data_IF_917019886769
#
_entry.id   IF_917019886769
#
_cell.length_a   1.000
_cell.length_b   1.000
_cell.length_c   1.000
_cell.angle_alpha   90.00
_cell.angle_beta   90.00
_cell.angle_gamma   90.00
#
_symmetry.space_group_name_H-M   'P 1'
#
loop_
_entity.id
_entity.type
_entity.pdbx_description
1 polymer ?
#
# COMPACT_ATOMS: atom_id res chain seq x y z
N UNK A 1 55.04 -3.75 -44.62
CA UNK A 1 53.93 -4.90 -45.00
C UNK A 1 53.48 -5.45 -43.45
N UNK A 2 52.40 -5.00 -43.37
CA UNK A 2 52.27 -5.03 -41.84
C UNK A 2 50.28 -5.70 -42.55
N UNK A 3 50.44 -6.81 -42.59
CA UNK A 3 48.87 -7.45 -42.87
C UNK A 3 48.12 -7.22 -41.29
N UNK A 4 47.13 -6.56 -41.58
CA UNK A 4 45.85 -6.23 -40.83
C UNK A 4 45.05 -7.00 -40.84
N UNK A 5 45.02 -8.23 -39.88
CA UNK A 5 44.39 -9.61 -39.52
C UNK A 5 42.75 -8.91 -39.23
N UNK A 6 42.05 -8.30 -40.35
CA UNK A 6 40.47 -7.89 -40.04
C UNK A 6 39.91 -8.97 -39.74
N UNK A 7 39.62 -9.20 -37.87
CA UNK A 7 38.49 -10.46 -37.34
C UNK A 7 37.47 -9.48 -37.83
N UNK A 8 36.47 -10.05 -38.36
CA UNK A 8 34.82 -9.60 -38.73
C UNK A 8 34.37 -10.47 -37.72
N UNK A 9 34.41 -9.76 -36.70
CA UNK A 9 33.07 -10.61 -35.78
C UNK A 9 32.47 -10.43 -36.43
N UNK A 10 31.48 -11.64 -36.65
CA UNK A 10 29.89 -11.35 -36.49
C UNK A 10 29.03 -10.98 -35.85
N UNK A 11 28.76 -9.75 -35.76
CA UNK A 11 27.72 -9.29 -35.25
C UNK A 11 26.48 -10.17 -35.24
N UNK A 12 26.56 -10.96 -34.12
CA UNK A 12 24.80 -11.28 -33.90
C UNK A 12 23.98 -10.10 -33.55
N UNK A 13 23.15 -9.75 -34.65
CA UNK A 13 22.28 -8.50 -34.43
C UNK A 13 21.52 -9.81 -33.55
N UNK A 14 21.32 -9.83 -32.17
CA UNK A 14 19.83 -9.99 -31.47
C UNK A 14 18.96 -9.53 -31.17
N UNK A 15 17.53 -9.17 -31.06
CA UNK A 15 16.79 -8.25 -30.52
C UNK A 15 17.27 -8.26 -28.91
N UNK A 16 16.57 -6.98 -28.38
CA UNK A 16 17.19 -7.32 -27.20
C UNK A 16 15.75 -8.13 -26.35
N UNK A 17 15.90 -8.69 -25.14
CA UNK A 17 14.83 -9.58 -24.64
C UNK A 17 13.88 -8.81 -23.84
N UNK A 18 13.97 -7.41 -23.88
CA UNK A 18 13.30 -6.47 -22.79
C UNK A 18 12.05 -6.20 -23.68
N UNK A 19 11.17 -6.85 -22.94
CA UNK A 19 9.56 -6.93 -23.03
C UNK A 19 9.11 -5.92 -22.02
N UNK A 20 7.97 -4.94 -22.70
CA UNK A 20 7.51 -3.69 -22.18
C UNK A 20 5.87 -4.65 -21.51
N UNK A 21 6.16 -5.02 -20.03
CA UNK A 21 4.81 -5.82 -19.58
C UNK A 21 4.05 -4.26 -18.71
N UNK A 22 3.15 -4.51 -17.98
CA UNK A 22 2.28 -4.19 -17.10
C UNK A 22 3.22 -3.83 -16.06
N UNK A 23 3.30 -2.61 -15.14
CA UNK A 23 4.36 -2.15 -13.91
C UNK A 23 3.92 -3.50 -13.27
N UNK A 24 2.95 -3.54 -13.14
CA UNK A 24 2.34 -4.84 -12.40
C UNK A 24 3.22 -7.08 -12.58
N UNK A 25 3.65 -6.84 -13.97
CA UNK A 25 4.56 -8.18 -14.22
C UNK A 25 6.03 -8.11 -13.53
N UNK A 26 6.37 -6.80 -13.15
CA UNK A 26 7.87 -6.46 -12.27
C UNK A 26 8.90 -6.83 -13.56
N UNK A 27 9.02 -7.84 -14.65
CA UNK A 27 9.90 -8.43 -14.97
C UNK A 27 9.85 -7.95 -16.14
N UNK A 28 11.18 -7.55 -17.40
CA UNK A 28 10.86 -7.16 -18.60
C UNK A 28 11.26 -8.54 -19.13
N UNK A 29 10.56 -9.56 -19.18
CA UNK A 29 10.64 -11.07 -19.86
C UNK A 29 9.25 -12.17 -19.16
N UNK A 30 9.07 -12.93 -20.45
CA UNK A 30 7.65 -13.77 -20.10
C UNK A 30 8.15 -14.24 -18.67
N UNK A 31 7.01 -13.97 -17.97
CA UNK A 31 6.19 -14.94 -16.75
C UNK A 31 5.25 -16.17 -17.18
N UNK A 32 5.10 -17.22 -16.88
CA UNK A 32 3.44 -17.64 -17.21
C UNK A 32 2.59 -17.65 -16.16
N UNK A 33 3.03 -17.55 -14.66
CA UNK A 33 2.31 -17.44 -13.94
C UNK A 33 2.51 -16.16 -13.35
N UNK A 34 1.61 -15.27 -13.68
CA UNK A 34 1.68 -13.73 -12.70
C UNK A 34 -0.10 -13.37 -12.30
N UNK A 35 0.08 -13.18 -10.93
CA UNK A 35 -0.49 -12.93 -10.36
C UNK A 35 -1.23 -11.14 -10.21
N UNK A 36 -2.52 -11.45 -11.10
CA UNK A 36 -2.82 -10.04 -11.20
C UNK A 36 -4.02 -9.67 -10.11
N UNK A 37 -3.47 -8.42 -9.77
CA UNK A 37 -3.74 -7.94 -8.27
C UNK A 37 -5.01 -7.04 -9.07
N UNK A 38 -4.66 -6.27 -9.57
CA UNK A 38 -5.78 -4.92 -9.84
C UNK A 38 -6.03 -5.08 -11.74
N UNK A 39 -6.91 -4.64 -12.42
CA UNK A 39 -7.77 -4.91 -13.55
C UNK A 39 -7.03 -4.29 -14.40
N UNK A 40 -5.26 -4.66 -14.50
CA UNK A 40 -4.58 -4.25 -15.59
C UNK A 40 -4.22 -5.04 -16.49
N UNK A 41 -3.55 -4.97 -18.11
CA UNK A 41 -3.34 -5.31 -18.94
C UNK A 41 -2.07 -5.63 -19.08
N UNK A 42 -1.72 -6.68 -19.59
CA UNK A 42 -0.38 -7.76 -19.74
C UNK A 42 -0.57 -8.10 -21.06
N UNK A 43 0.98 -7.87 -21.26
CA UNK A 43 1.45 -9.15 -22.38
C UNK A 43 0.69 -10.47 -22.46
N UNK A 44 0.83 -11.38 -20.66
CA UNK A 44 0.88 -12.40 -20.75
C UNK A 44 -0.38 -12.71 -21.42
N UNK A 45 -1.30 -13.68 -22.10
CA UNK A 45 -2.07 -14.48 -22.72
C UNK A 45 -3.26 -14.63 -21.35
N UNK A 46 -2.72 -15.68 -20.69
CA UNK A 46 -3.55 -16.02 -19.23
C UNK A 46 -4.31 -15.16 -18.66
N UNK A 47 -3.62 -14.02 -18.89
CA UNK A 47 -4.20 -12.50 -17.87
C UNK A 47 -5.45 -12.15 -18.64
N UNK A 48 -5.83 -12.44 -19.69
CA UNK A 48 -6.80 -11.74 -20.36
C UNK A 48 -7.92 -12.23 -20.03
N UNK A 49 -8.35 -13.63 -19.25
CA UNK A 49 -9.24 -13.50 -18.25
C UNK A 49 -9.50 -13.35 -16.74
N UNK A 50 -8.63 -12.54 -16.30
CA UNK A 50 -8.26 -12.28 -14.82
C UNK A 50 -9.41 -11.01 -14.36
N UNK A 51 -10.09 -10.51 -15.38
CA UNK A 51 -11.24 -9.85 -14.88
C UNK A 51 -12.26 -9.79 -15.93
N UNK A 52 -13.34 -9.62 -15.94
CA UNK A 52 -14.56 -9.26 -16.54
C UNK A 52 -14.88 -7.77 -17.59
N UNK A 53 -15.10 -7.82 -18.61
CA UNK A 53 -15.48 -6.42 -18.92
C UNK A 53 -14.26 -6.31 -20.31
N UNK A 54 -14.56 -4.83 -20.24
CA UNK A 54 -13.42 -3.93 -21.50
C UNK A 54 -12.34 -3.23 -20.57
N UNK A 55 -10.75 -2.99 -21.10
CA UNK A 55 -10.27 -2.55 -20.45
C UNK A 55 -9.04 -1.87 -21.74
N UNK A 56 -9.12 -0.52 -21.16
CA UNK A 56 -7.55 0.14 -22.04
C UNK A 56 -6.50 0.79 -21.30
N UNK A 57 -5.38 -0.35 -21.64
CA UNK A 57 -4.06 0.35 -20.83
C UNK A 57 -2.93 0.86 -21.41
N UNK A 58 -2.04 1.59 -21.03
CA UNK A 58 -1.04 2.78 -21.83
C UNK A 58 -0.05 2.62 -20.59
N UNK A 59 1.12 1.87 -21.52
CA UNK A 59 2.23 2.08 -20.20
C UNK A 59 3.19 2.30 -20.76
N UNK A 60 4.17 3.21 -20.26
CA UNK A 60 5.69 3.86 -21.01
C UNK A 60 6.61 3.66 -19.73
N UNK A 61 7.75 3.26 -19.95
CA UNK A 61 9.06 3.20 -19.40
C UNK A 61 10.33 3.80 -19.66
N UNK A 62 11.40 4.22 -19.14
CA UNK A 62 12.71 4.32 -19.05
C UNK A 62 13.85 3.09 -18.66
N UNK A 63 13.93 1.89 -19.36
CA UNK A 63 14.66 1.12 -19.51
C UNK A 63 16.04 1.56 -18.14
N UNK A 64 16.44 1.38 -17.68
CA UNK A 64 17.91 1.20 -16.87
C UNK A 64 18.18 3.21 -16.97
N UNK A 65 16.93 4.05 -16.79
CA UNK A 65 17.22 5.48 -16.64
C UNK A 65 18.27 5.71 -17.88
N UNK A 66 18.22 4.99 -18.85
CA UNK A 66 19.05 6.09 -20.06
C UNK A 66 18.07 6.44 -20.71
N UNK A 67 18.37 7.68 -21.03
CA UNK A 67 17.64 8.71 -21.99
C UNK A 67 16.97 8.18 -23.07
N UNK A 68 17.43 7.42 -23.45
CA UNK A 68 18.02 7.37 -25.06
C UNK A 68 16.97 6.25 -25.35
N UNK A 69 16.59 5.29 -24.51
CA UNK A 69 15.84 4.09 -24.26
C UNK A 69 14.51 3.68 -23.50
N UNK A 70 13.77 3.66 -24.60
CA UNK A 70 12.23 3.51 -24.11
C UNK A 70 11.52 3.23 -24.53
N UNK A 71 10.20 2.60 -23.32
CA UNK A 71 9.13 1.66 -23.77
C UNK A 71 7.81 2.35 -24.33
N UNK A 72 6.86 1.87 -24.97
CA UNK A 72 5.62 1.64 -24.82
C UNK A 72 4.88 0.76 -24.97
N UNK A 73 3.74 1.04 -24.65
CA UNK A 73 2.22 -0.55 -24.43
C UNK A 73 1.47 -0.11 -24.70
N UNK A 74 0.30 -0.15 -25.56
CA UNK A 74 -1.06 0.07 -26.16
C UNK A 74 -1.94 -0.71 -25.20
N UNK A 75 -2.71 -1.15 -25.22
CA UNK A 75 -4.03 -2.42 -25.81
C UNK A 75 -4.71 -2.24 -25.08
N UNK A 76 -5.79 -3.50 -26.10
CA UNK A 76 -7.41 -3.08 -25.30
C UNK A 76 -7.97 -4.46 -25.34
N UNK A 77 -8.55 -4.48 -24.51
CA UNK A 77 -9.35 -6.13 -23.93
C UNK A 77 -10.80 -5.69 -23.57
N UNK A 78 -11.40 -7.21 -24.38
CA UNK A 78 -12.84 -7.19 -23.08
C UNK A 78 -12.82 -8.92 -23.16
N UNK A 79 -12.79 -9.27 -21.70
CA UNK A 79 -12.99 -10.88 -21.60
C UNK A 79 -14.64 -10.86 -21.11
N UNK A 80 -15.30 -11.86 -21.57
CA UNK A 80 -16.20 -12.53 -20.32
C UNK A 80 -16.16 -13.52 -19.45
N UNK A 81 -16.98 -14.18 -19.37
CA UNK A 81 -16.77 -15.39 -18.27
C UNK A 81 -16.22 -16.96 -18.65
N UNK A 82 -16.27 -16.69 -20.00
CA UNK A 82 -15.76 -17.88 -20.18
C UNK A 82 -14.11 -17.68 -21.59
N UNK A 83 -14.53 -16.72 -22.08
CA UNK A 83 -13.63 -16.19 -23.43
C UNK A 83 -13.46 -14.52 -23.31
N UNK A 84 -11.89 -14.54 -23.64
CA UNK A 84 -11.27 -13.05 -23.80
C UNK A 84 -9.85 -12.88 -25.12
N UNK A 85 -10.55 -11.82 -25.47
CA UNK A 85 -9.97 -11.06 -26.53
C UNK A 85 -8.96 -10.31 -26.47
N UNK A 86 -7.75 -10.07 -26.48
CA UNK A 86 -7.09 -8.59 -26.55
C UNK A 86 -6.33 -8.61 -27.66
N UNK A 87 -6.22 -7.13 -27.75
CA UNK A 87 -5.14 -6.72 -28.87
C UNK A 87 -3.98 -5.43 -28.35
N UNK A 88 -2.98 -5.76 -28.82
CA UNK A 88 -1.72 -4.61 -28.28
C UNK A 88 -0.79 -4.42 -29.12
N UNK A 89 -0.30 -3.47 -29.13
CA UNK A 89 1.09 -3.03 -29.58
C UNK A 89 2.26 -2.63 -28.25
N UNK A 90 3.36 -2.91 -28.55
CA UNK A 90 4.62 -2.90 -27.56
C UNK A 90 5.84 -2.26 -28.23
N UNK A 91 6.49 -1.58 -28.04
CA UNK A 91 7.78 -0.84 -28.79
C UNK A 91 8.74 -0.67 -27.46
N UNK A 92 10.02 -1.37 -27.85
CA UNK A 92 11.03 -1.08 -27.00
C UNK A 92 11.81 -0.48 -28.16
N UNK A 93 12.82 0.07 -27.64
CA UNK A 93 14.34 0.78 -28.62
C UNK A 93 14.88 2.12 -28.45
N UNK A 94 15.68 2.47 -29.19
CA UNK A 94 16.10 4.26 -28.78
C UNK A 94 15.88 4.79 -30.79
N UNK A 95 16.49 6.04 -30.66
CA UNK A 95 16.13 6.36 -32.15
C UNK A 95 16.82 5.80 -33.21
N UNK A 96 18.00 5.08 -33.10
CA UNK A 96 18.40 4.30 -34.04
C UNK A 96 18.29 2.80 -34.00
N UNK A 97 17.38 2.13 -32.87
CA UNK A 97 17.27 1.01 -32.47
C UNK A 97 16.06 0.57 -32.13
N UNK A 98 14.95 0.22 -32.92
CA UNK A 98 13.50 0.31 -32.53
C UNK A 98 13.18 -1.41 -32.66
N UNK A 99 12.44 -2.34 -31.72
CA UNK A 99 11.55 -3.17 -32.03
C UNK A 99 10.24 -2.34 -31.51
N UNK A 100 9.12 -3.02 -32.62
CA UNK A 100 8.31 -3.17 -31.92
C UNK A 100 7.52 -4.39 -32.62
N UNK A 101 6.28 -4.90 -31.48
CA UNK A 101 5.14 -5.99 -31.78
C UNK A 101 3.98 -5.43 -31.70
N UNK A 102 3.13 -6.32 -32.67
CA UNK A 102 1.68 -5.66 -32.52
C UNK A 102 0.96 -7.40 -32.36
N UNK A 103 0.52 -7.74 -31.40
CA UNK A 103 -0.51 -8.34 -31.01
C UNK A 103 -1.90 -9.01 -30.68
N UNK A 104 -2.33 -9.62 -31.23
CA UNK A 104 -3.33 -10.17 -31.04
C UNK A 104 -3.88 -11.45 -30.70
N UNK A 105 -4.63 -11.53 -29.40
CA UNK A 105 -4.92 -12.71 -28.63
C UNK A 105 -6.07 -13.50 -28.23
N UNK A 106 -6.27 -14.50 -27.93
CA UNK A 106 -7.32 -14.72 -27.59
C UNK A 106 -7.16 -16.47 -26.21
N UNK A 107 -8.06 -16.18 -25.29
CA UNK A 107 -8.18 -16.71 -24.03
C UNK A 107 -9.07 -17.67 -24.21
N UNK A 108 -9.50 -18.55 -23.71
CA UNK A 108 -10.56 -19.24 -23.43
C UNK A 108 -10.15 -20.09 -22.17
N UNK A 109 -11.12 -20.25 -21.23
CA UNK A 109 -11.45 -21.00 -20.06
C UNK A 109 -12.33 -21.99 -20.18
N UNK A 110 -11.55 -22.86 -19.88
CA UNK A 110 -12.50 -24.73 -19.98
C UNK A 110 -12.82 -24.85 -18.82
N UNK A 111 -13.70 -25.14 -18.66
CA UNK A 111 -14.66 -24.70 -17.16
C UNK A 111 -13.89 -24.04 -16.20
N UNK A 112 -14.10 -24.04 -14.72
CA UNK A 112 -13.28 -23.37 -13.61
C UNK A 112 -11.52 -23.79 -13.30
N UNK A 113 -11.56 -24.57 -14.49
CA UNK A 113 -9.95 -25.12 -13.78
C UNK A 113 -8.83 -25.20 -14.78
N UNK A 114 -9.32 -25.08 -15.88
CA UNK A 114 -8.20 -24.65 -17.58
C UNK A 114 -8.34 -23.45 -17.84
N UNK A 115 -7.19 -23.23 -18.43
CA UNK A 115 -7.44 -21.59 -18.57
C UNK A 115 -6.23 -21.47 -19.82
N UNK A 116 -6.32 -21.23 -21.36
CA UNK A 116 -5.61 -21.72 -22.49
C UNK A 116 -5.50 -20.46 -23.34
N UNK A 117 -4.89 -20.29 -23.93
CA UNK A 117 -4.63 -18.72 -24.87
C UNK A 117 -3.67 -18.96 -26.05
N UNK A 118 -3.95 -18.44 -27.02
CA UNK A 118 -2.95 -18.56 -28.36
C UNK A 118 -2.98 -16.92 -28.58
N UNK A 119 -1.99 -16.01 -29.18
CA UNK A 119 -1.34 -14.97 -29.70
C UNK A 119 -0.77 -15.06 -31.28
N UNK A 120 -1.30 -14.36 -31.95
CA UNK A 120 -0.60 -13.88 -33.08
C UNK A 120 0.20 -12.63 -32.93
N UNK A 121 1.70 -12.91 -33.07
CA UNK A 121 2.19 -11.51 -33.58
C UNK A 121 2.81 -11.25 -34.62
N UNK A 122 3.00 -9.93 -34.71
CA UNK A 122 3.79 -9.30 -35.43
C UNK A 122 4.85 -8.67 -35.37
N UNK A 123 6.23 -8.77 -35.79
CA UNK A 123 7.12 -7.83 -35.36
C UNK A 123 7.99 -7.07 -36.29
N UNK A 124 8.41 -6.21 -36.08
CA UNK A 124 9.11 -4.96 -36.84
C UNK A 124 10.56 -4.53 -36.26
N UNK A 125 11.46 -5.23 -36.30
CA UNK A 125 13.02 -4.37 -36.30
C UNK A 125 13.38 -3.70 -37.10
N UNK A 126 13.78 -2.29 -36.68
CA UNK A 126 14.58 -1.22 -37.32
C UNK A 126 15.89 -0.69 -36.86
N UNK A 127 17.06 -0.73 -37.95
CA UNK A 127 18.04 -0.48 -37.56
C UNK A 127 18.33 0.85 -38.40
N UNK A 128 18.53 1.98 -37.89
CA UNK A 128 19.01 3.04 -38.66
C UNK A 128 20.31 3.67 -37.90
N UNK A 129 21.43 3.15 -38.66
CA UNK A 129 22.64 4.39 -37.77
C UNK A 129 23.30 4.49 -39.56
N UNK A 130 24.00 5.42 -38.87
CA UNK A 130 24.56 6.54 -40.40
C UNK A 130 24.94 5.41 -41.38
N UNK A 131 25.94 4.23 -41.04
CA UNK A 131 26.30 3.31 -41.78
C UNK A 131 24.95 2.03 -42.49
N UNK A 132 24.55 2.10 -41.40
CA UNK A 132 23.32 0.96 -41.95
C UNK A 132 22.06 1.24 -41.67
N UNK A 133 21.20 0.82 -42.28
CA UNK A 133 19.89 0.50 -42.56
C UNK A 133 19.30 -0.44 -42.52
N UNK A 134 18.37 -1.45 -41.92
CA UNK A 134 17.70 -2.55 -41.90
C UNK A 134 16.48 -2.02 -41.08
N UNK A 135 15.22 -2.96 -41.83
CA UNK A 135 14.12 -3.22 -41.56
C UNK A 135 13.96 -4.27 -42.10
N UNK A 136 13.32 -5.05 -40.77
CA UNK A 136 12.88 -6.80 -41.06
C UNK A 136 11.72 -6.66 -40.04
N UNK A 137 10.62 -7.71 -40.88
CA UNK A 137 9.47 -7.94 -40.55
C UNK A 137 8.91 -9.54 -40.49
N UNK A 138 8.65 -10.11 -39.86
CA UNK A 138 8.04 -11.26 -38.82
C UNK A 138 6.88 -11.45 -38.21
N UNK A 139 6.21 -12.73 -38.06
CA UNK A 139 5.42 -13.05 -38.03
C UNK A 139 5.52 -14.48 -36.84
N UNK A 140 4.65 -14.09 -35.66
CA UNK A 140 5.21 -15.88 -34.91
C UNK A 140 3.76 -15.86 -34.07
N UNK A 141 3.58 -17.07 -33.42
CA UNK A 141 2.42 -17.67 -32.48
C UNK A 141 2.79 -18.04 -31.38
N UNK A 142 2.43 -17.25 -30.18
CA UNK A 142 2.16 -18.26 -28.93
C UNK A 142 1.19 -18.57 -28.26
N UNK A 143 1.52 -19.56 -27.57
CA UNK A 143 0.57 -20.43 -26.81
C UNK A 143 0.87 -20.63 -24.96
N UNK A 144 -0.36 -20.58 -24.54
CA UNK A 144 -0.39 -20.51 -23.10
C UNK A 144 -1.79 -21.59 -22.32
N UNK A 145 -1.28 -22.04 -21.17
CA UNK A 145 -2.04 -22.78 -20.87
C UNK A 145 -1.71 -22.93 -19.18
N UNK A 146 -2.88 -22.57 -18.07
CA UNK A 146 -2.99 -22.38 -16.99
C UNK A 146 -3.94 -23.93 -16.02
N UNK A 147 -3.47 -24.37 -14.99
CA UNK A 147 -4.20 -25.32 -14.49
C UNK A 147 -4.31 -24.77 -12.83
N UNK A 148 -6.01 -25.15 -12.58
CA UNK A 148 -6.32 -24.07 -11.44
C UNK A 148 -7.01 -25.06 -10.62
N UNK A 149 -6.46 -26.33 -9.89
CA UNK A 149 -7.51 -27.12 -9.64
C UNK A 149 -7.99 -26.54 -7.80
N UNK A 150 -7.45 -25.70 -7.54
CA UNK A 150 -8.38 -25.19 -6.57
C UNK A 150 -7.84 -23.63 -6.54
N UNK A 151 -8.99 -22.63 -5.67
CA UNK A 151 -8.64 -21.10 -5.52
C UNK A 151 -7.28 -20.76 -4.85
N UNK A 152 -6.64 -21.91 -4.23
CA UNK A 152 -5.20 -21.53 -3.77
C UNK A 152 -3.96 -22.03 -4.60
N UNK A 153 -4.11 -22.36 -5.72
CA UNK A 153 -3.16 -22.92 -6.04
C UNK A 153 -3.61 -22.90 -7.86
N UNK A 154 -2.35 -22.55 -8.70
CA UNK A 154 -2.28 -22.35 -10.18
C UNK A 154 -0.85 -23.31 -10.90
N UNK A 155 -1.22 -24.39 -11.91
CA UNK A 155 0.37 -24.00 -12.54
C UNK A 155 -0.01 -23.36 -14.02
N UNK A 156 0.79 -22.88 -14.59
CA UNK A 156 0.59 -22.16 -15.72
C UNK A 156 2.35 -22.00 -16.46
N UNK A 157 2.11 -22.64 -18.02
CA UNK A 157 3.39 -22.73 -19.04
C UNK A 157 2.70 -22.02 -19.91
N UNK A 158 3.83 -20.84 -20.32
CA UNK A 158 3.45 -20.24 -22.00
C UNK A 158 4.94 -20.58 -22.87
N UNK A 159 4.31 -20.75 -23.70
CA UNK A 159 5.89 -20.90 -25.14
C UNK A 159 5.46 -19.89 -26.05
N UNK A 160 6.54 -18.65 -25.94
CA UNK A 160 6.88 -17.79 -27.49
C UNK A 160 7.36 -18.24 -28.28
N UNK A 161 7.12 -17.67 -29.20
CA UNK A 161 7.36 -17.52 -31.17
C UNK A 161 7.46 -18.79 -31.28
N UNK A 162 6.57 -19.75 -31.20
CA UNK A 162 6.31 -21.00 -31.45
C UNK A 162 6.91 -21.53 -33.21
N UNK A 163 6.62 -20.85 -33.93
CA UNK A 163 7.00 -20.70 -35.45
C UNK A 163 8.63 -21.02 -35.65
N UNK A 164 9.03 -20.18 -34.71
CA UNK A 164 10.71 -19.71 -34.85
C UNK A 164 11.22 -21.14 -34.18
N UNK A 165 10.65 -21.57 -32.90
CA UNK A 165 11.02 -22.98 -32.31
C UNK A 165 11.06 -24.30 -33.43
N UNK A 166 10.58 -24.10 -34.24
CA UNK A 166 9.90 -25.43 -35.14
C UNK A 166 11.21 -25.12 -36.10
N UNK A 167 10.93 -23.95 -36.80
CA UNK A 167 11.82 -23.36 -38.54
C UNK A 167 13.01 -23.08 -38.35
N UNK A 168 13.13 -22.44 -37.18
CA UNK A 168 14.61 -21.90 -36.92
C UNK A 168 15.11 -20.73 -37.61
N UNK A 169 13.74 -20.27 -38.76
CA UNK A 169 14.23 -19.62 -39.78
C UNK A 169 14.54 -18.21 -39.01
N UNK A 170 14.11 -17.96 -37.81
CA UNK A 170 13.96 -16.64 -37.18
C UNK A 170 14.59 -16.71 -36.35
N UNK A 171 15.44 -17.49 -35.71
CA UNK A 171 16.64 -17.20 -34.58
C UNK A 171 17.69 -16.79 -34.31
N UNK A 172 17.35 -16.02 -34.97
CA UNK A 172 19.01 -14.92 -35.04
C UNK A 172 18.06 -13.65 -34.59
N UNK A 173 16.76 -13.61 -34.60
CA UNK A 173 15.54 -12.25 -34.25
C UNK A 173 15.26 -12.54 -33.07
N UNK A 174 14.36 -13.42 -32.93
CA UNK A 174 14.04 -13.45 -31.78
C UNK A 174 13.95 -14.97 -31.03
N UNK A 175 14.19 -15.30 -29.69
CA UNK A 175 14.14 -16.05 -28.46
C UNK A 175 12.91 -16.76 -28.47
N UNK A 176 13.05 -17.79 -29.15
CA UNK A 176 11.84 -18.85 -28.68
C UNK A 176 11.81 -19.22 -26.85
N UNK A 177 10.93 -18.02 -26.63
CA UNK A 177 11.13 -18.53 -24.58
C UNK A 177 10.34 -19.39 -24.32
N UNK A 178 10.91 -20.10 -23.43
CA UNK A 178 9.60 -21.09 -22.64
C UNK A 178 9.91 -20.23 -21.10
N UNK A 179 8.51 -20.48 -20.73
CA UNK A 179 8.07 -19.80 -19.35
C UNK A 179 7.22 -21.45 -18.67
N UNK A 180 7.59 -21.63 -17.17
CA UNK A 180 7.09 -22.42 -16.28
C UNK A 180 6.65 -21.86 -15.00
N UNK A 181 5.39 -22.25 -14.05
CA UNK A 181 5.63 -21.41 -12.98
C UNK A 181 4.35 -21.89 -11.98
N UNK A 182 3.86 -21.34 -10.98
CA UNK A 182 3.22 -21.58 -10.02
C UNK A 182 3.06 -20.04 -9.00
N UNK A 183 1.40 -20.00 -9.14
CA UNK A 183 1.09 -19.27 -8.21
C UNK A 183 0.14 -19.78 -7.12
N UNK A 184 0.67 -19.48 -5.60
CA UNK A 184 0.06 -20.07 -4.05
C UNK A 184 -0.57 -18.48 -3.46
N UNK A 185 -1.80 -18.87 -3.55
CA UNK A 185 -2.61 -17.89 -2.46
C UNK A 185 -3.25 -18.32 -1.37
N UNK A 186 -2.19 -18.47 -0.66
CA UNK A 186 -2.16 -19.02 1.21
C UNK A 186 -4.03 -18.30 1.43
N UNK A 187 -3.91 -17.10 1.66
CA UNK A 187 -4.78 -16.04 2.29
C UNK A 187 -5.23 -15.24 1.69
N UNK A 188 -6.23 -14.27 2.00
CA UNK A 188 -7.31 -13.83 0.58
C UNK A 188 -5.93 -12.34 0.71
N UNK A 189 -5.96 -11.61 -0.14
CA UNK A 189 -4.86 -10.95 -0.26
C UNK A 189 -3.43 -11.29 -0.80
N UNK A 190 -3.45 -12.04 -0.39
CA UNK A 190 -1.84 -12.51 -0.10
C UNK A 190 -1.61 -13.43 -1.53
N UNK A 191 -0.63 -13.58 -2.21
CA UNK A 191 0.17 -14.47 -3.76
C UNK A 191 1.41 -14.22 -3.16
N UNK A 192 1.92 -15.78 -4.07
CA UNK A 192 3.24 -16.21 -4.36
C UNK A 192 3.13 -16.58 -5.36
N UNK A 193 4.16 -16.15 -6.17
CA UNK A 193 4.50 -16.58 -7.63
C UNK A 193 5.95 -16.85 -7.96
N UNK A 194 6.11 -17.99 -7.94
CA UNK A 194 7.70 -18.51 -9.12
C UNK A 194 7.15 -18.78 -10.03
N UNK A 195 8.67 -18.37 -11.15
CA UNK A 195 8.00 -18.65 -12.34
C UNK A 195 10.08 -19.47 -12.59
N UNK A 196 9.94 -20.21 -13.75
CA UNK A 196 11.24 -20.59 -13.90
C UNK A 196 11.17 -20.30 -15.81
N UNK A 197 11.82 -19.31 -16.30
CA UNK A 197 12.12 -18.98 -17.59
C UNK A 197 13.54 -19.28 -18.54
N UNK A 198 13.16 -19.77 -19.55
CA UNK A 198 14.16 -20.22 -20.32
C UNK A 198 14.27 -18.92 -21.44
N UNK A 199 15.27 -18.29 -21.02
CA UNK A 199 15.72 -16.97 -22.16
C UNK A 199 17.30 -17.22 -23.05
N UNK A 200 17.92 -16.61 -23.97
CA UNK A 200 18.89 -16.61 -24.43
C UNK A 200 19.98 -16.22 -23.89
N UNK A 201 19.96 -15.80 -22.89
CA UNK A 201 21.13 -15.85 -21.47
C UNK A 201 21.16 -17.60 -20.76
N UNK A 202 19.87 -17.66 -20.57
CA UNK A 202 20.27 -19.08 -20.04
C UNK A 202 18.49 -19.18 -19.13
N UNK A 203 18.96 -20.21 -17.92
CA UNK A 203 17.59 -19.39 -17.50
C UNK A 203 17.35 -19.07 -16.01
N UNK A 204 16.23 -18.28 -16.08
CA UNK A 204 16.55 -17.33 -15.30
C UNK A 204 14.74 -17.71 -13.99
N UNK A 205 15.06 -17.77 -12.57
CA UNK A 205 13.97 -17.98 -11.64
C UNK A 205 13.60 -16.32 -11.26
N UNK A 206 12.43 -16.64 -11.23
CA UNK A 206 11.42 -14.96 -10.58
C UNK A 206 11.17 -15.20 -9.49
N UNK A 207 10.87 -14.64 -8.29
CA UNK A 207 10.01 -15.04 -6.96
C UNK A 207 9.15 -13.39 -6.88
N UNK A 208 7.96 -13.71 -6.83
CA UNK A 208 7.22 -12.34 -6.91
C UNK A 208 6.30 -12.66 -5.53
N UNK A 209 6.11 -11.95 -4.35
CA UNK A 209 5.11 -11.72 -3.62
C UNK A 209 4.05 -10.54 -3.88
N UNK A 210 3.27 -10.32 -4.06
CA UNK A 210 1.87 -9.75 -3.64
C UNK A 210 1.17 -9.14 -2.87
N UNK A 211 0.84 -8.34 -2.51
CA UNK A 211 -0.11 -8.28 -1.43
C UNK A 211 -1.27 -7.48 -1.80
N UNK A 212 -2.37 -7.28 -1.16
CA UNK A 212 -3.49 -6.14 -1.76
C UNK A 212 -4.03 -5.98 -0.27
N UNK A 213 -3.39 -4.98 0.32
CA UNK A 213 -4.06 -4.57 1.71
C UNK A 213 -5.06 -3.74 1.86
N UNK A 214 -5.82 -3.23 1.28
CA UNK A 214 -7.18 -2.55 0.61
C UNK A 214 -7.67 -2.46 -1.00
N UNK A 215 -8.59 -2.98 -1.02
CA UNK A 215 -9.52 -3.25 -2.40
C UNK A 215 -8.72 -2.71 -3.67
N UNK A 216 -8.85 -1.20 -3.36
CA UNK A 216 -7.57 -0.51 -4.11
C UNK A 216 -6.35 -0.26 -4.35
N UNK A 217 -5.52 -0.85 -3.81
CA UNK A 217 -3.95 -0.45 -3.27
C UNK A 217 -3.65 -2.51 -3.85
N UNK A 218 -2.48 -1.87 -4.82
CA UNK A 218 -1.96 -3.62 -5.12
C UNK A 218 -0.42 -3.25 -5.03
N UNK A 219 0.53 -4.26 -3.85
CA UNK A 219 1.80 -3.50 -3.58
C UNK A 219 2.26 -5.14 -4.54
N UNK A 220 3.59 -5.40 -5.06
CA UNK A 220 4.33 -6.37 -5.83
C UNK A 220 5.55 -6.07 -5.21
N UNK A 221 6.55 -7.05 -4.88
CA UNK A 221 7.96 -6.85 -4.92
C UNK A 221 8.40 -8.25 -5.33
N UNK A 222 9.38 -8.20 -6.35
CA UNK A 222 10.17 -9.51 -6.94
C UNK A 222 11.84 -9.62 -6.91
N UNK A 223 12.22 -10.80 -6.64
CA UNK A 223 13.88 -11.24 -6.97
C UNK A 223 13.41 -12.17 -8.16
N UNK A 224 14.97 -11.94 -8.94
CA UNK A 224 15.68 -12.89 -9.85
C UNK A 224 17.16 -12.92 -9.13
N UNK A 225 17.60 -14.42 -8.80
CA UNK A 225 18.70 -14.64 -8.34
C UNK A 225 20.15 -14.32 -9.24
N UNK A 226 19.38 -14.92 -10.00
CA UNK A 226 20.47 -15.43 -12.15
C UNK A 226 21.27 -13.58 -11.87
N UNK A 227 20.24 -12.82 -12.33
CA UNK A 227 20.73 -11.39 -12.45
C UNK A 227 20.62 -10.38 -11.49
N UNK A 228 21.14 -10.78 -10.10
CA UNK A 228 20.16 -10.12 -9.07
C UNK A 228 19.44 -8.93 -8.92
N UNK A 229 18.43 -9.05 -9.87
CA UNK A 229 17.03 -8.33 -9.90
C UNK A 229 16.48 -7.62 -8.89
N UNK A 230 16.02 -7.08 -8.31
CA UNK A 230 14.79 -6.47 -7.46
C UNK A 230 13.97 -5.71 -8.57
N UNK A 231 13.14 -5.69 -8.00
CA UNK A 231 12.01 -4.72 -8.71
C UNK A 231 10.18 -4.94 -7.64
N UNK A 232 10.04 -3.62 -7.92
CA UNK A 232 8.77 -3.30 -6.79
C UNK A 232 7.73 -2.68 -7.76
N UNK A 233 6.51 -2.71 -7.45
CA UNK A 233 5.44 -2.00 -8.03
C UNK A 233 4.27 -1.85 -6.87
N UNK A 234 3.63 -0.39 -7.07
CA UNK A 234 2.65 -0.27 -6.65
C UNK A 234 1.53 -0.11 -7.75
N UNK A 235 0.17 -0.35 -7.57
CA UNK A 235 -0.85 0.02 -8.32
C UNK A 235 -1.80 0.79 -7.02
N UNK A 236 -2.57 1.67 -7.71
CA UNK A 236 -3.97 2.62 -6.72
C UNK A 236 -5.06 2.85 -8.08
N UNK A 237 -6.57 2.15 -7.34
CA UNK A 237 -7.09 1.91 -8.69
C UNK A 237 -8.25 3.55 -7.84
N UNK A 238 -8.43 4.16 -8.51
CA UNK A 238 -9.37 5.27 -8.52
C UNK A 238 -10.63 5.31 -9.07
N UNK A 239 -11.42 4.72 -9.00
CA UNK A 239 -13.26 5.09 -9.68
C UNK A 239 -12.29 4.04 -11.30
N UNK A 240 -12.65 4.31 -12.32
CA UNK A 240 -12.66 3.48 -13.43
C UNK A 240 -11.20 3.64 -14.04
N UNK A 241 -10.25 4.32 -12.99
CA UNK A 241 -8.50 4.33 -13.74
C UNK A 241 -7.82 3.11 -12.22
N UNK A 242 -6.68 2.69 -13.40
CA UNK A 242 -5.61 1.89 -12.24
C UNK A 242 -4.61 2.35 -12.58
N UNK A 243 -3.97 3.24 -11.95
CA UNK A 243 -2.74 4.00 -11.87
C UNK A 243 -1.69 2.62 -11.32
N UNK A 244 -0.28 2.66 -12.07
CA UNK A 244 0.57 1.40 -11.64
C UNK A 244 1.71 2.35 -11.96
N UNK A 245 2.86 1.70 -10.95
CA UNK A 245 4.23 2.19 -11.09
C UNK A 245 5.37 1.40 -10.68
N UNK A 246 6.00 0.98 -11.25
CA UNK A 246 7.49 -0.17 -11.36
C UNK A 246 8.64 0.30 -11.54
N UNK A 247 9.21 0.25 -10.36
CA UNK A 247 11.14 0.39 -9.99
C UNK A 247 11.63 -0.83 -10.10
N UNK A 248 12.40 -0.36 -10.67
CA UNK A 248 13.16 -2.07 -10.95
C UNK A 248 14.42 -2.04 -10.94
N UNK A 249 15.24 -2.66 -10.15
CA UNK A 249 17.06 -2.09 -10.23
C UNK A 249 17.76 -3.46 -10.64
N UNK A 250 19.07 -3.19 -11.73
CA UNK A 250 19.83 -4.00 -12.08
C UNK A 250 20.93 -4.06 -11.70
N UNK A 251 21.93 -4.43 -10.75
CA UNK A 251 23.48 -4.49 -10.36
C UNK A 251 24.42 -3.53 -11.22
N UNK A 252 24.39 -4.20 -12.54
CA UNK A 252 25.03 -3.22 -13.94
C UNK A 252 24.26 -2.10 -14.58
N UNK A 253 23.45 -2.73 -14.89
CA UNK A 253 22.45 -1.71 -15.89
C UNK A 253 21.72 -0.76 -15.19
N UNK A 254 21.66 -0.78 -13.88
CA UNK A 254 20.61 0.37 -12.82
C UNK A 254 19.56 0.53 -12.87
N UNK A 255 18.51 1.38 -12.98
CA UNK A 255 17.41 1.55 -12.44
C UNK A 255 16.58 1.49 -13.74
N UNK A 256 15.17 0.73 -13.52
CA UNK A 256 14.11 0.96 -14.66
C UNK A 256 13.00 0.94 -14.50
N UNK A 257 12.63 2.20 -14.79
CA UNK A 257 10.93 3.01 -14.52
C UNK A 257 10.21 2.62 -15.27
N UNK A 258 8.82 2.23 -14.84
CA UNK A 258 7.43 1.81 -15.92
C UNK A 258 6.62 2.80 -15.02
N UNK A 259 5.61 3.64 -15.94
CA UNK A 259 4.69 4.14 -15.59
C UNK A 259 3.31 3.45 -16.13
N UNK A 260 2.23 3.16 -15.79
CA UNK A 260 0.99 2.39 -16.77
C UNK A 260 -0.25 3.10 -16.48
N UNK A 261 -1.29 3.11 -16.74
CA UNK A 261 -2.48 3.90 -16.82
C UNK A 261 -3.38 2.58 -17.36
N UNK A 262 -4.79 2.09 -16.41
CA UNK A 262 -5.64 1.27 -17.13
C UNK A 262 -6.83 2.23 -16.68
N UNK A 263 -7.80 2.25 -18.06
CA UNK A 263 -8.88 2.51 -17.63
C UNK A 263 -9.93 1.46 -17.91
N UNK A 264 -10.92 1.18 -17.01
CA UNK A 264 -12.02 0.07 -16.66
C UNK A 264 -13.17 0.64 -16.79
N UNK A 265 -14.67 0.94 -17.71
CA UNK A 265 -15.70 1.43 -17.60
C UNK A 265 -16.52 1.16 -16.37
N UNK A 266 -16.49 0.15 -15.95
CA UNK A 266 -16.99 -0.23 -14.55
C UNK A 266 -15.96 -0.25 -13.75
N UNK A 267 -16.85 -0.50 -12.47
CA UNK A 267 -16.20 0.11 -10.80
C UNK A 267 -15.83 -1.81 -10.32
N UNK A 268 -14.69 -1.84 -10.55
CA UNK A 268 -13.96 -2.93 -10.37
C UNK A 268 -14.10 -3.15 -8.68
N UNK A 269 -14.89 -3.56 -8.40
CA UNK A 269 -14.63 -4.01 -6.92
C UNK A 269 -13.59 -5.03 -6.67
N UNK A 270 -12.22 -4.83 -6.15
CA UNK A 270 -11.64 -6.00 -5.86
C UNK A 270 -11.81 -6.93 -4.67
N UNK A 271 -12.44 -7.89 -4.66
CA UNK A 271 -12.96 -8.87 -3.14
C UNK A 271 -12.09 -9.56 -2.62
N UNK A 272 -10.31 -9.91 -2.92
CA UNK A 272 -9.39 -10.15 -2.82
C UNK A 272 -7.89 -9.61 -1.97
N UNK A 273 -9.23 -8.93 -0.73
CA UNK A 273 -7.94 -7.89 -0.01
C UNK A 273 -7.91 -8.29 1.21
N UNK A 274 -6.77 -7.71 1.85
CA UNK A 274 -6.58 -8.51 3.16
C UNK A 274 -7.98 -7.92 4.61
N UNK A 275 -8.68 -8.73 4.89
CA UNK A 275 -9.72 -8.63 5.50
C UNK A 275 -9.44 -8.18 7.27
N UNK A 276 -9.06 -7.34 7.73
CA UNK A 276 -8.90 -6.65 9.09
C UNK A 276 -9.80 -7.15 9.97
N UNK A 277 -10.17 -8.45 10.57
CA UNK A 277 -10.88 -8.61 11.87
C UNK A 277 -10.79 -7.94 12.36
N UNK A 278 -11.37 -6.71 12.92
CA UNK A 278 -11.63 -6.11 14.01
C UNK A 278 -12.08 -6.83 14.98
N UNK A 279 -11.42 -7.00 16.55
CA UNK A 279 -12.02 -7.96 17.45
C UNK A 279 -13.23 -7.54 17.26
N UNK A 280 -14.27 -8.30 17.54
CA UNK A 280 -15.45 -8.58 17.80
C UNK A 280 -15.92 -7.85 18.99
N UNK A 281 -16.83 -6.47 18.34
CA UNK A 281 -17.01 -5.68 19.07
C UNK A 281 -17.97 -6.10 20.36
N UNK A 282 -17.95 -6.64 21.75
CA UNK A 282 -18.63 -7.28 22.39
C UNK A 282 -19.63 -6.09 22.17
N UNK A 283 -20.34 -7.22 21.72
CA UNK A 283 -22.37 -6.69 21.51
C UNK A 283 -22.94 -6.95 23.15
N UNK A 284 -22.18 -6.43 24.22
CA UNK A 284 -22.79 -6.13 25.44
C UNK A 284 -23.71 -5.37 25.68
N UNK A 285 -25.09 -5.69 24.95
CA UNK A 285 -26.57 -4.96 25.34
C UNK A 285 -26.11 -3.89 26.36
N UNK A 286 -25.64 -2.66 26.14
CA UNK A 286 -26.02 -1.50 27.11
C UNK A 286 -27.45 -1.08 27.29
N UNK A 287 -28.32 -1.92 28.06
CA UNK A 287 -29.42 -1.76 28.52
C UNK A 287 -30.01 -1.12 29.76
N UNK A 288 -29.02 -0.58 30.26
CA UNK A 288 -28.98 0.50 31.82
C UNK A 288 -28.86 1.43 31.61
N UNK A 289 -29.53 2.58 31.22
CA UNK A 289 -29.40 3.94 31.41
C UNK A 289 -29.31 4.68 32.70
N UNK A 290 -27.48 4.40 32.51
CA UNK A 290 -26.88 5.21 33.88
C UNK A 290 -27.79 6.53 34.58
N UNK A 291 -28.09 7.66 34.02
CA UNK A 291 -28.97 8.33 34.36
C UNK A 291 -30.15 8.51 34.68
N UNK A 292 -30.98 7.32 34.17
CA UNK A 292 -32.30 6.78 34.41
C UNK A 292 -32.44 5.38 35.78
N UNK A 293 -31.67 5.17 35.65
CA UNK A 293 -31.15 3.64 36.03
C UNK A 293 -32.21 3.36 38.11
N UNK A 294 -32.41 2.39 38.44
CA UNK A 294 -32.60 1.96 40.01
C UNK A 294 -31.79 1.52 40.48
N UNK A 295 -31.94 1.61 42.08
CA UNK A 295 -30.85 1.03 42.38
C UNK A 295 -30.81 -0.72 42.29
N UNK A 296 -31.85 -1.45 42.20
CA UNK A 296 -32.24 -2.29 41.88
C UNK A 296 -31.44 -3.00 40.45
N UNK A 297 -31.44 -1.84 39.81
CA UNK A 297 -31.15 -2.44 37.90
C UNK A 297 -29.42 -2.15 38.14
N UNK A 298 -29.18 -1.44 38.65
CA UNK A 298 -27.18 -0.66 39.17
C UNK A 298 -27.04 -2.13 39.97
N UNK A 299 -27.58 -3.03 41.01
CA UNK A 299 -26.83 -3.90 41.62
C UNK A 299 -26.35 -5.17 40.79
N UNK A 300 -27.23 -4.73 39.82
CA UNK A 300 -27.46 -5.95 38.15
C UNK A 300 -25.82 -5.97 37.65
N UNK A 301 -25.31 -4.84 38.09
CA UNK A 301 -23.92 -4.40 36.69
C UNK A 301 -22.78 -5.69 37.64
N UNK A 302 -22.12 -6.96 37.39
CA UNK A 302 -21.14 -7.01 38.38
C UNK A 302 -20.14 -6.45 38.23
N UNK A 303 -19.32 -6.51 39.68
CA UNK A 303 -18.52 -5.74 40.19
C UNK A 303 -18.74 -4.39 40.29
N UNK A 304 -19.97 -3.98 40.27
CA UNK A 304 -20.13 -2.71 41.36
C UNK A 304 -20.64 -2.89 42.53
N UNK A 305 -20.07 -2.17 43.59
CA UNK A 305 -20.19 -2.68 45.18
C UNK A 305 -21.82 -2.03 45.53
N UNK A 306 -22.42 -2.21 46.51
CA UNK A 306 -23.51 -1.68 46.96
C UNK A 306 -23.15 0.14 47.65
N UNK A 307 -22.89 0.16 47.77
CA UNK A 307 -21.85 1.41 48.35
C UNK A 307 -21.61 2.06 46.85
N UNK A 308 -21.48 1.47 46.43
CA UNK A 308 -21.24 2.20 44.74
C UNK A 308 -22.75 3.00 44.32
N UNK A 309 -23.36 1.63 44.13
CA UNK A 309 -24.76 1.68 43.39
C UNK A 309 -25.54 3.06 44.42
N UNK A 310 -25.34 3.48 45.91
CA UNK A 310 -26.06 4.10 45.94
C UNK A 310 -25.41 5.65 46.14
N UNK A 311 -23.80 5.61 46.15
CA UNK A 311 -23.22 6.80 46.01
C UNK A 311 -23.52 7.49 44.45
N UNK A 312 -23.67 6.78 43.31
CA UNK A 312 -23.97 7.04 42.26
C UNK A 312 -25.34 7.93 42.31
N UNK A 313 -26.27 7.17 43.00
CA UNK A 313 -27.74 7.43 42.81
C UNK A 313 -28.17 8.88 43.81
N UNK A 314 -27.02 9.12 44.68
CA UNK A 314 -26.67 10.25 45.32
C UNK A 314 -26.08 11.58 44.93
N UNK A 315 -25.32 11.22 44.02
CA UNK A 315 -24.31 11.98 42.80
C UNK A 315 -25.81 12.75 42.11
N UNK A 316 -26.32 11.91 41.20
CA UNK A 316 -27.88 11.98 40.53
C UNK A 316 -28.71 13.04 41.02
N UNK A 317 -29.25 12.71 42.45
CA UNK A 317 -30.16 13.40 43.07
C UNK A 317 -29.30 14.92 43.53
N UNK A 318 -28.02 14.81 43.92
CA UNK A 318 -27.57 16.35 44.44
C UNK A 318 -26.57 17.36 43.84
N UNK A 319 -26.25 16.49 42.46
CA UNK A 319 -25.33 17.55 41.69
C UNK A 319 -25.95 17.22 40.09
N UNK A 320 -26.41 16.13 39.74
CA UNK A 320 -27.15 16.39 38.38
C UNK A 320 -26.25 14.96 37.70
N UNK A 321 -26.50 15.21 36.15
CA UNK A 321 -26.04 14.02 35.24
C UNK A 321 -24.77 13.42 35.56
N UNK A 322 -24.77 12.36 35.30
CA UNK A 322 -23.23 11.81 35.73
C UNK A 322 -22.20 11.27 33.91
N UNK A 323 -21.18 12.30 34.24
CA UNK A 323 -20.32 12.02 32.91
C UNK A 323 -19.01 10.98 33.32
N UNK A 324 -18.25 10.69 32.40
CA UNK A 324 -16.95 9.95 32.79
C UNK A 324 -16.16 10.31 33.63
N UNK A 325 -16.16 11.57 34.08
CA UNK A 325 -15.49 11.68 35.07
C UNK A 325 -16.10 11.85 36.42
N UNK A 326 -17.16 12.05 36.31
CA UNK A 326 -18.14 12.22 37.82
C UNK A 326 -18.39 10.77 38.47
N UNK A 327 -17.79 9.26 37.70
CA UNK A 327 -17.64 8.50 38.27
C UNK A 327 -16.54 8.33 39.15
N UNK A 328 -15.21 9.12 38.63
CA UNK A 328 -14.00 9.03 39.16
C UNK A 328 -14.31 9.85 40.41
N UNK A 329 -14.83 11.17 40.37
CA UNK A 329 -14.87 11.74 41.83
C UNK A 329 -15.86 11.32 42.30
N UNK A 330 -17.08 10.33 42.09
CA UNK A 330 -17.11 9.63 43.39
C UNK A 330 -16.53 8.64 44.03
N UNK A 331 -15.37 8.65 43.55
CA UNK A 331 -14.48 7.46 44.40
C UNK A 331 -14.86 6.22 43.62
N UNK A 332 -14.95 5.54 42.50
CA UNK A 332 -15.44 4.09 42.00
C UNK A 332 -13.97 4.03 41.91
N UNK A 333 -14.03 2.50 41.97
CA UNK A 333 -12.59 1.69 41.34
C UNK A 333 -12.64 1.93 39.98
N UNK A 334 -11.37 1.53 39.19
CA UNK A 334 -10.99 1.43 38.01
C UNK A 334 -11.85 0.28 37.28
N UNK A 335 -11.89 -1.05 37.81
CA UNK A 335 -13.23 -1.85 37.76
C UNK A 335 -14.20 -1.96 37.58
N UNK A 336 -14.50 -1.00 38.63
CA UNK A 336 -15.95 -0.62 38.74
C UNK A 336 -16.48 0.56 37.49
N UNK A 337 -15.59 1.32 36.96
CA UNK A 337 -15.78 1.87 36.21
C UNK A 337 -15.97 0.97 34.54
N UNK A 338 -15.22 0.57 34.32
CA UNK A 338 -15.14 0.06 33.29
C UNK A 338 -16.25 -1.39 33.13
N UNK A 339 -16.90 -1.80 33.75
CA UNK A 339 -18.21 -2.90 33.94
C UNK A 339 -19.36 -1.70 33.87
N UNK A 340 -19.28 -0.62 34.77
CA UNK A 340 -20.16 0.10 34.14
C UNK A 340 -20.44 1.04 33.22
N UNK A 341 -18.93 0.94 32.04
CA UNK A 341 -18.78 1.48 31.42
C UNK A 341 -18.96 0.67 30.12
N UNK A 342 -19.51 -0.87 30.41
CA UNK A 342 -19.72 -2.13 29.63
C UNK A 342 -20.86 -2.17 29.56
N UNK A 343 -21.50 -1.94 30.65
CA UNK A 343 -23.04 -2.56 30.59
C UNK A 343 -23.93 -0.90 30.85
N UNK A 344 -23.52 -0.04 30.71
CA UNK A 344 -24.58 1.05 31.08
C UNK A 344 -24.24 2.00 29.82
N UNK A 345 -25.57 3.19 29.39
CA UNK A 345 -25.15 4.15 28.11
C UNK A 345 -26.06 5.03 29.08
N UNK A 346 -25.99 6.80 28.13
CA UNK A 346 -26.40 7.67 29.18
C UNK A 346 -25.66 8.65 29.53
N UNK A 347 -24.25 8.37 29.45
CA UNK A 347 -23.42 9.21 30.08
C UNK A 347 -23.89 10.79 28.98
N UNK A 348 -23.73 11.84 30.39
CA UNK A 348 -23.61 13.31 29.81
C UNK A 348 -22.31 13.41 29.58
N UNK A 349 -22.08 14.29 28.30
CA UNK A 349 -20.80 14.95 27.83
C UNK A 349 -20.21 16.28 28.82
N UNK A 350 -18.80 16.22 29.21
CA UNK A 350 -18.79 16.88 30.10
C UNK A 350 -19.00 18.71 29.61
N UNK A 351 -19.27 19.49 29.50
CA UNK A 351 -20.08 20.65 29.51
C UNK A 351 -18.41 21.52 29.60
N UNK A 352 -17.41 21.40 29.80
CA UNK A 352 -16.11 22.22 29.69
C UNK A 352 -15.96 22.40 28.23
N UNK A 353 -16.57 22.73 27.40
CA UNK A 353 -16.57 23.57 26.52
C UNK A 353 -17.51 25.01 26.18
N UNK A 354 -16.87 25.82 26.44
CA UNK A 354 -17.78 27.14 26.43
C UNK A 354 -18.89 26.69 25.88
N UNK A 355 -20.05 27.69 25.84
CA UNK A 355 -21.33 27.76 25.04
C UNK A 355 -20.57 28.25 23.47
N UNK A 356 -21.81 27.45 22.90
CA UNK A 356 -21.98 27.82 21.53
C UNK A 356 -23.53 26.81 21.22
N UNK A 357 -24.35 27.61 21.35
CA UNK A 357 -25.87 27.10 21.22
C UNK A 357 -26.10 26.37 19.43
N UNK A 358 -26.44 25.54 19.16
CA UNK A 358 -27.01 24.84 18.25
C UNK A 358 -27.94 26.42 17.43
N UNK A 359 -28.07 26.29 16.10
CA UNK A 359 -29.48 26.18 14.88
C UNK A 359 -29.65 24.94 13.56
N UNK A 360 -30.91 24.66 13.93
CA UNK A 360 -30.98 23.71 13.02
C UNK A 360 -30.90 23.70 11.73
N UNK A 361 -30.63 22.82 10.68
CA UNK A 361 -30.83 22.47 9.00
C UNK A 361 -30.25 22.80 8.42
N UNK A 362 -30.14 22.44 7.11
CA UNK A 362 -30.27 22.48 5.61
C UNK A 362 -29.19 22.76 4.57
N UNK A 363 -28.73 21.50 4.01
CA UNK A 363 -28.03 21.83 2.62
C UNK A 363 -26.46 22.49 2.53
N UNK A 364 -25.90 21.54 2.29
CA UNK A 364 -25.27 21.62 1.00
C UNK A 364 -23.66 22.70 0.56
N UNK A 365 -22.49 21.95 -0.07
CA UNK A 365 -21.62 22.55 -0.61
C UNK A 365 -19.91 22.51 -0.21
N UNK A 366 -19.12 21.60 -0.43
CA UNK A 366 -18.02 21.33 -1.19
C UNK A 366 -17.27 23.09 -0.44
N UNK A 367 -16.40 23.17 -0.09
CA UNK A 367 -14.88 23.30 -0.91
C UNK A 367 -13.77 23.17 0.55
N UNK A 368 -12.72 22.34 0.03
CA UNK A 368 -11.05 22.81 -0.20
C UNK A 368 -10.36 23.47 1.42
N UNK A 369 -9.55 22.67 1.94
CA UNK A 369 -8.38 22.16 1.62
C UNK A 369 -7.89 21.39 3.25
N UNK A 370 -6.91 20.58 2.69
CA UNK A 370 -5.76 19.90 3.55
C UNK A 370 -4.47 20.71 3.64
N UNK A 371 -3.97 21.14 4.80
CA UNK A 371 -2.21 21.25 4.47
C UNK A 371 -1.61 20.79 5.74
N UNK A 372 -0.90 19.70 4.96
CA UNK A 372 0.09 19.31 5.91
C UNK A 372 0.66 19.11 7.09
N UNK A 373 1.27 17.87 7.57
CA UNK A 373 1.82 17.65 9.01
C UNK A 373 2.88 18.81 9.52
N UNK A 374 2.43 19.60 10.88
CA UNK A 374 3.38 20.10 11.69
C UNK A 374 3.90 19.26 12.91
N UNK A 375 5.43 19.27 12.95
CA UNK A 375 6.71 18.68 14.02
C UNK A 375 5.74 19.12 15.31
N UNK A 376 5.72 18.30 16.33
CA UNK A 376 5.18 18.61 17.63
C UNK A 376 5.61 19.17 18.45
N UNK A 377 4.72 20.48 18.33
CA UNK A 377 5.33 21.35 19.45
C UNK A 377 4.40 21.66 20.30
N UNK A 378 4.89 20.85 21.14
CA UNK A 378 4.45 20.95 22.58
C UNK A 378 3.96 22.65 23.20
N UNK A 379 2.90 22.50 23.75
CA UNK A 379 2.61 24.05 23.99
C UNK A 379 2.88 24.34 25.31
N UNK A 380 3.49 25.73 25.01
CA UNK A 380 4.50 25.99 26.39
C UNK A 380 3.10 26.22 27.70
N UNK A 381 2.20 26.02 27.81
CA UNK A 381 1.38 26.15 28.51
C UNK A 381 1.27 24.58 29.02
N UNK A 382 1.48 23.33 28.25
CA UNK A 382 1.59 21.74 28.61
C UNK A 382 2.72 22.18 29.72
N UNK A 383 4.04 22.89 29.08
CA UNK A 383 5.19 22.49 29.90
C UNK A 383 4.87 23.39 31.35
N UNK A 384 4.18 24.04 31.38
CA UNK A 384 3.73 24.46 32.84
C UNK A 384 2.83 23.73 33.51
N UNK A 385 1.99 23.27 32.99
CA UNK A 385 1.32 22.64 33.79
C UNK A 385 1.82 21.14 34.33
N UNK A 386 2.70 20.47 33.57
CA UNK A 386 3.35 19.52 34.43
C UNK A 386 4.62 19.91 34.79
N UNK A 387 5.14 20.86 34.76
CA UNK A 387 6.43 21.28 36.04
C UNK A 387 5.32 21.55 37.23
N UNK A 388 4.50 22.59 37.25
CA UNK A 388 3.46 22.97 38.16
C UNK A 388 2.75 21.44 39.03
N UNK A 389 2.77 20.39 38.36
CA UNK A 389 2.39 19.06 38.92
C UNK A 389 3.51 18.50 39.75
N UNK A 390 4.37 18.50 39.15
CA UNK A 390 5.67 18.37 40.05
C UNK A 390 6.14 18.19 41.15
N UNK A 391 5.91 20.25 41.03
CA UNK A 391 6.25 20.38 42.05
C UNK A 391 4.84 20.38 43.09
N UNK A 392 3.59 20.07 43.01
CA UNK A 392 3.09 19.92 44.22
C UNK A 392 2.88 18.61 44.60
N UNK A 393 3.45 17.18 43.63
CA UNK A 393 3.93 16.19 43.95
C UNK A 393 5.18 16.47 45.08
N UNK A 394 5.99 17.35 45.09
CA UNK A 394 7.40 17.29 45.81
C UNK A 394 7.03 18.03 46.81
N UNK A 395 5.65 18.69 47.39
CA UNK A 395 5.30 19.03 48.60
C UNK A 395 5.72 20.75 48.98
N UNK A 396 5.47 20.97 47.32
CA UNK A 396 5.90 23.01 47.48
C UNK A 396 4.68 23.16 47.27
N UNK A 397 4.28 24.64 48.52
CA UNK A 397 2.86 25.31 48.39
C UNK A 397 2.88 25.55 46.78
N UNK A 398 1.54 26.22 47.09
CA UNK A 398 0.90 26.04 45.78
C UNK A 398 1.66 27.16 44.74
N UNK A 399 1.40 28.34 45.68
CA UNK A 399 1.79 29.55 45.43
C UNK A 399 3.25 29.65 44.72
N UNK A 400 3.95 29.00 45.86
CA UNK A 400 5.15 28.85 44.96
C UNK A 400 5.24 28.20 43.10
N UNK A 401 4.63 27.00 43.69
CA UNK A 401 4.73 26.19 42.28
C UNK A 401 4.28 26.99 41.48
N UNK A 402 3.29 27.62 41.42
CA UNK A 402 2.86 28.72 40.00
C UNK A 402 3.92 29.35 39.77
N UNK A 403 4.41 30.51 40.72
CA UNK A 403 5.45 31.15 40.54
C UNK A 403 6.93 30.98 40.11
N UNK A 404 7.45 29.74 40.24
CA UNK A 404 8.61 29.12 39.53
C UNK A 404 8.37 28.46 38.15
N UNK A 405 6.96 27.25 38.11
CA UNK A 405 6.51 27.06 36.87
C UNK A 405 6.46 28.01 35.97
N UNK A 406 6.25 29.22 36.00
CA UNK A 406 5.89 29.96 34.90
C UNK A 406 7.27 31.22 34.76
N UNK A 407 8.37 31.27 35.95
CA UNK A 407 9.51 31.56 35.74
C UNK A 407 10.41 30.72 35.32
N UNK A 408 10.38 29.22 35.48
CA UNK A 408 11.45 28.76 34.10
C UNK A 408 10.84 28.58 32.56
N UNK A 409 10.12 29.58 32.50
CA UNK A 409 10.18 29.37 30.62
C UNK A 409 10.29 31.17 30.39
N UNK A 410 10.36 32.19 31.20
CA UNK A 410 11.42 33.34 30.88
C UNK A 410 12.56 33.26 31.32
N UNK A 411 12.86 33.69 29.77
CA UNK A 411 14.52 33.73 29.28
C UNK A 411 15.37 34.38 30.14
N UNK A 412 16.14 33.53 30.85
CA UNK A 412 17.30 33.94 31.77
C UNK A 412 17.17 33.32 32.70
N UNK A 413 18.31 32.34 32.70
CA UNK A 413 18.73 31.53 33.92
C UNK A 413 19.08 32.05 34.93
N UNK A 414 19.84 33.29 35.54
CA UNK A 414 20.45 34.48 35.82
C UNK A 414 19.30 34.52 37.21
N UNK A 415 17.90 35.34 36.22
CA UNK A 415 17.34 35.58 36.60
C UNK A 415 16.11 34.65 37.71
N UNK A 416 16.16 33.34 37.32
CA UNK A 416 15.64 32.10 38.29
C UNK A 416 16.32 31.98 39.17
N UNK A 417 17.50 31.75 39.45
CA UNK A 417 18.66 31.98 40.59
C UNK A 417 18.32 32.49 41.46
N UNK A 418 18.97 33.71 40.83
CA UNK A 418 18.76 35.00 42.01
C UNK A 418 17.10 35.08 42.59
N UNK A 419 16.00 35.05 42.12
CA UNK A 419 15.05 35.06 42.66
C UNK A 419 14.55 33.81 43.41
N UNK A 420 15.09 32.67 42.97
CA UNK A 420 15.14 31.35 44.17
C UNK A 420 15.99 31.86 45.00
N UNK A 421 17.08 32.36 45.23
CA UNK A 421 17.88 32.78 46.58
C UNK A 421 17.43 33.77 47.26
N UNK A 422 16.56 34.83 47.02
CA UNK A 422 16.40 35.20 47.84
C UNK A 422 15.25 35.34 48.37
N UNK A 423 14.15 33.80 48.01
CA UNK A 423 13.12 34.07 48.56
C UNK A 423 13.34 33.37 49.83
N UNK A 424 13.27 33.99 51.54
CA UNK A 424 13.19 33.78 52.39
C UNK A 424 11.88 32.84 52.71
N UNK A 425 10.50 32.57 52.39
CA UNK A 425 9.93 32.23 52.62
C UNK A 425 10.11 30.41 52.24
N UNK A 426 11.03 29.76 51.53
CA UNK A 426 11.27 28.51 51.63
C UNK A 426 12.45 27.53 52.21
N UNK A 427 12.34 26.42 52.45
CA UNK A 427 13.62 25.70 52.75
C UNK A 427 14.63 25.56 52.24
N UNK A 428 15.80 25.56 52.21
CA UNK A 428 17.01 25.07 51.54
C UNK A 428 16.71 23.58 50.62
N UNK A 429 16.01 22.44 51.62
CA UNK A 429 15.52 21.70 50.52
C UNK A 429 14.60 21.60 49.58
N UNK A 430 13.40 22.53 50.16
CA UNK A 430 12.58 22.92 48.97
C UNK A 430 12.92 23.86 47.76
N UNK A 431 14.14 24.46 48.52
CA UNK A 431 14.97 25.46 46.65
C UNK A 431 15.70 24.13 45.75
N UNK A 432 16.21 23.16 46.55
CA UNK A 432 16.99 22.53 46.09
C UNK A 432 16.02 21.79 44.74
N UNK A 433 14.98 21.23 45.62
CA UNK A 433 14.07 20.54 44.70
C UNK A 433 12.97 21.36 43.75
N UNK A 434 13.32 22.55 43.91
CA UNK A 434 12.44 23.22 42.41
C UNK A 434 14.03 23.66 41.58
N UNK A 435 14.88 23.80 41.78
CA UNK A 435 16.07 23.21 40.88
C UNK A 435 16.19 22.37 39.89
N UNK A 436 16.08 21.46 40.54
CA UNK A 436 15.79 20.02 40.19
C UNK A 436 14.73 19.66 39.23
N UNK A 437 13.60 20.11 39.49
CA UNK A 437 12.90 20.04 38.42
C UNK A 437 12.22 20.98 37.51
N UNK A 438 12.83 22.54 37.34
CA UNK A 438 12.53 23.75 36.59
C UNK A 438 13.60 23.69 35.56
N UNK A 439 15.27 23.41 36.15
CA UNK A 439 15.72 23.16 35.21
C UNK A 439 16.78 22.08 34.48
N UNK A 440 15.92 20.81 34.83
CA UNK A 440 15.78 19.92 33.48
C UNK A 440 14.54 19.97 32.25
#
# INVERSE_FOLDING_TARGET
MISAFFFISMSIISAFEYKNTNPESLFPFSCAANFNGSPVLSQNILSINSYEGFGLTFNTGRPYSDENLSTYFAGAKYSSENYGFQIHYSSFGSYFYKENSYSISTAYKFINIINTGLSYNIYQISIQTDDISLNKNFRDIDFAIALMPCNFFTLAFTQNSLLTEFNSKNKKEIFPEKSGGIILTPAKGFALTWNITDTSAGYINSFTASIIPLGNIVIKAGYTPEDSRIAASISIGIKNFTISYLLGFHPYLGYSHNFGITFVPFNYENKNYIEFRSPPESSINKDININKATFEELQKIPEVSTTSCKRIISYREKIGPLTEKSLIQIGLSREEINSIKKYCYGFERDQNHGQESLPESSQSKENKKKTAPKKNHISSKEIIKEKFRLLIEAGIPATSAIKYSELSLSKGHINFETALNSDKSLSEEQKETIRNICLK
#
